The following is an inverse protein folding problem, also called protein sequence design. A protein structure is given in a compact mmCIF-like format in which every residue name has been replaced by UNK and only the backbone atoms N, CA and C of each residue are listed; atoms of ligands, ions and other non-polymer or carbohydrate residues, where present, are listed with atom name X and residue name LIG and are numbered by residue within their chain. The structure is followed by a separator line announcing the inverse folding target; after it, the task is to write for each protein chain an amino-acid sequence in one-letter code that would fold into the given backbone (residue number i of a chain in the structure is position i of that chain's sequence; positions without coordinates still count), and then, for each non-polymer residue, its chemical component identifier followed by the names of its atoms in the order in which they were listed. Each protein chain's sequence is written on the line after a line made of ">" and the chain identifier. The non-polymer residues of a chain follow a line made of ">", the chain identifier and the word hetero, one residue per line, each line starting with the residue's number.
data_IF_287009559605
#
_entry.id   IF_287009559605
#
_cell.length_a   1.000
_cell.length_b   1.000
_cell.length_c   1.000
_cell.angle_alpha   90.00
_cell.angle_beta   90.00
_cell.angle_gamma   90.00
#
_symmetry.space_group_name_H-M   'P 1'
#
loop_
_entity.id
_entity.type
_entity.pdbx_description
1 polymer ?
#
# COMPACT_ATOMS: atom_id res chain seq x y z
N UNK A 1 6.57 -6.90 14.62
CA UNK A 1 6.79 -7.10 13.28
C UNK A 1 5.82 -8.35 12.73
N UNK A 2 4.51 -8.99 13.66
CA UNK A 2 3.75 -9.91 12.90
C UNK A 2 2.29 -9.14 12.63
N UNK A 3 1.89 -8.40 13.67
CA UNK A 3 1.48 -7.42 13.81
C UNK A 3 1.19 -6.20 12.48
N UNK A 4 2.77 -6.66 12.19
CA UNK A 4 2.73 -5.40 10.90
C UNK A 4 2.36 -6.52 9.18
N UNK A 5 2.12 -7.76 9.05
CA UNK A 5 1.68 -7.96 8.06
C UNK A 5 0.35 -7.55 7.46
N UNK A 6 -0.59 -7.22 7.99
CA UNK A 6 -2.10 -7.04 7.52
C UNK A 6 -2.11 -6.18 6.80
N UNK A 7 -1.39 -4.64 8.11
CA UNK A 7 -1.06 -3.56 7.67
C UNK A 7 -0.01 -3.38 6.50
N UNK A 8 0.88 -4.28 6.20
CA UNK A 8 1.88 -4.55 5.15
C UNK A 8 1.51 -5.32 3.91
N UNK A 9 0.23 -6.13 3.76
CA UNK A 9 -0.37 -6.45 2.67
C UNK A 9 -1.00 -5.02 2.54
N UNK A 10 -1.76 -3.96 3.21
CA UNK A 10 -2.65 -3.36 2.86
C UNK A 10 -1.36 -1.86 2.22
N UNK A 11 -0.40 -1.98 2.89
CA UNK A 11 0.70 -0.91 2.78
C UNK A 11 1.92 -1.14 1.73
N UNK A 12 1.45 -3.00 1.23
CA UNK A 12 2.28 -3.31 0.00
C UNK A 12 1.45 -3.50 -1.35
N UNK A 13 0.49 -3.25 -0.99
CA UNK A 13 -0.34 -3.13 -2.25
C UNK A 13 -0.65 -2.13 -2.51
N UNK A 14 -0.71 -1.32 -1.44
CA UNK A 14 -0.44 0.52 -1.66
C UNK A 14 0.76 0.95 -2.03
N UNK A 15 2.02 0.68 -1.32
CA UNK A 15 3.37 1.12 -1.90
C UNK A 15 4.40 0.14 -2.37
N UNK A 16 3.94 -1.29 -3.04
CA UNK A 16 4.72 -1.75 -4.33
C UNK A 16 4.06 -1.28 -5.34
N UNK A 17 2.94 -0.81 -5.59
CA UNK A 17 1.92 0.01 -6.55
C UNK A 17 2.72 1.26 -6.42
N UNK A 18 2.83 1.79 -5.41
CA UNK A 18 3.26 3.32 -5.37
C UNK A 18 5.11 3.62 -5.53
N UNK A 19 5.74 2.15 -5.29
CA UNK A 19 6.71 2.39 -4.74
C UNK A 19 7.70 1.66 -6.31
N UNK A 20 7.00 0.90 -7.38
CA UNK A 20 7.34 0.46 -8.38
C UNK A 20 6.68 1.85 -9.55
N UNK A 21 5.57 2.45 -9.50
CA UNK A 21 5.38 3.38 -9.85
C UNK A 21 6.11 4.59 -9.94
N UNK A 22 6.63 4.27 -8.30
CA UNK A 22 7.92 5.54 -8.10
C UNK A 22 9.26 5.18 -8.85
N UNK A 23 9.60 3.92 -8.83
CA UNK A 23 10.71 3.02 -9.54
C UNK A 23 10.68 3.60 -10.52
N UNK A 24 9.46 3.44 -11.23
CA UNK A 24 9.09 3.18 -13.14
C UNK A 24 9.05 5.23 -13.57
N UNK A 25 8.80 5.53 -12.70
CA UNK A 25 8.42 7.37 -12.73
C UNK A 25 10.45 8.24 -12.59
N UNK A 26 11.03 7.23 -11.21
CA UNK A 26 12.17 7.65 -11.33
C UNK A 26 12.92 7.13 -12.60
N UNK A 27 12.79 5.73 -13.13
CA UNK A 27 13.13 5.28 -14.37
C UNK A 27 13.06 6.45 -15.67
N UNK A 28 11.88 6.63 -15.87
CA UNK A 28 11.60 7.59 -17.24
C UNK A 28 11.86 9.14 -16.54
N UNK A 29 11.72 9.57 -15.85
CA UNK A 29 12.46 11.00 -15.38
C UNK A 29 13.92 10.85 -15.68
N UNK A 30 14.61 10.34 -14.69
CA UNK A 30 15.85 10.30 -14.57
C UNK A 30 17.13 9.47 -15.52
N UNK A 31 16.51 8.27 -16.47
CA UNK A 31 17.79 7.55 -16.73
C UNK A 31 17.54 7.83 -18.21
N UNK A 32 18.81 7.69 -18.84
CA UNK A 32 19.16 8.15 -20.21
C UNK A 32 19.73 7.21 -20.72
N UNK A 33 20.30 5.93 -20.29
CA UNK A 33 21.77 5.05 -20.93
C UNK A 33 21.71 3.54 -19.97
N UNK A 34 20.81 3.42 -19.13
CA UNK A 34 20.96 2.09 -18.67
C UNK A 34 22.36 1.71 -17.58
N UNK A 35 23.30 2.96 -17.56
CA UNK A 35 24.44 2.61 -16.71
C UNK A 35 24.49 2.42 -15.14
N UNK A 36 24.02 2.46 -14.64
CA UNK A 36 23.33 2.33 -13.07
C UNK A 36 22.29 1.13 -13.28
N UNK A 37 21.54 0.41 -13.56
CA UNK A 37 21.25 -0.76 -14.01
C UNK A 37 21.42 -2.02 -13.51
N UNK A 38 22.73 -2.00 -13.87
CA UNK A 38 24.03 -3.33 -13.41
C UNK A 38 23.88 -3.36 -11.79
N UNK A 39 23.50 -2.79 -11.15
CA UNK A 39 23.65 -3.19 -9.55
C UNK A 39 22.07 -3.20 -8.99
N UNK A 40 20.81 -3.02 -9.48
CA UNK A 40 20.15 -3.54 -9.12
C UNK A 40 19.14 -4.52 -8.63
N UNK A 41 20.30 -5.59 -8.12
CA UNK A 41 19.99 -6.50 -7.44
C UNK A 41 19.83 -6.76 -5.76
N UNK A 42 19.39 -5.50 -5.61
CA UNK A 42 18.68 -5.31 -3.93
C UNK A 42 17.19 -6.27 -3.74
N UNK A 43 17.13 -6.97 -3.94
CA UNK A 43 15.62 -7.58 -3.69
C UNK A 43 15.28 -8.02 -2.41
N UNK A 44 16.06 -7.53 -1.81
CA UNK A 44 16.15 -7.46 -0.02
C UNK A 44 15.75 -6.51 0.83
N UNK A 45 15.11 -6.28 2.07
CA UNK A 45 15.66 -5.14 3.12
C UNK A 45 16.65 -5.91 4.11
N UNK A 46 17.45 -5.47 4.54
CA UNK A 46 18.77 -5.54 5.53
C UNK A 46 17.89 -5.88 6.57
N UNK A 47 17.87 -7.56 7.66
CA UNK A 47 17.23 -7.82 8.38
C UNK A 47 17.81 -8.17 9.80
N UNK A 48 19.08 -8.24 9.63
CA UNK A 48 20.25 -7.80 10.55
C UNK A 48 21.82 -6.84 10.60
N UNK A 49 21.99 -6.75 11.83
CA UNK A 49 23.31 -6.23 11.37
C UNK A 49 23.98 -5.95 10.67
N UNK A 50 24.44 -7.75 10.37
CA UNK A 50 25.17 -8.00 9.23
C UNK A 50 24.90 -7.38 7.86
N UNK A 51 23.64 -8.09 7.27
CA UNK A 51 22.76 -7.88 6.24
C UNK A 51 22.76 -5.97 5.96
N UNK A 52 22.50 -5.30 7.17
CA UNK A 52 22.67 -3.69 7.10
C UNK A 52 23.99 -3.53 6.65
N UNK A 53 25.13 -4.35 7.16
CA UNK A 53 26.72 -3.62 6.62
C UNK A 53 26.61 -4.27 5.34
N UNK A 54 26.31 -5.13 4.60
CA UNK A 54 25.94 -5.62 3.45
C UNK A 54 25.74 -5.03 2.12
N UNK A 55 24.34 -4.44 2.59
CA UNK A 55 23.33 -4.06 1.69
C UNK A 55 23.56 -2.64 2.11
N UNK A 56 24.20 -1.35 2.98
CA UNK A 56 24.51 -0.07 2.84
C UNK A 56 25.45 -0.10 2.04
N UNK A 57 26.82 -0.23 1.89
CA UNK A 57 27.45 0.02 0.73
C UNK A 57 26.50 -0.02 -1.01
N UNK A 58 26.10 -0.97 -1.14
CA UNK A 58 25.57 -1.33 -2.21
C UNK A 58 23.92 -0.53 -1.89
N UNK A 59 23.25 -0.03 -1.36
CA UNK A 59 22.27 0.83 -1.58
C UNK A 59 22.72 2.07 -1.45
N UNK A 60 23.27 2.75 -1.03
CA UNK A 60 23.84 3.78 -0.92
C UNK A 60 24.60 4.35 -2.04
N UNK A 61 25.45 3.27 -2.94
CA UNK A 61 26.05 3.42 -4.09
C UNK A 61 24.98 3.43 -5.26
N UNK A 62 24.01 2.32 -5.34
CA UNK A 62 22.73 2.70 -6.10
C UNK A 62 22.10 4.17 -6.30
N UNK A 63 21.90 4.75 -4.99
CA UNK A 63 21.03 5.92 -4.86
C UNK A 63 21.80 7.02 -5.04
N UNK A 64 23.34 7.21 -4.85
CA UNK A 64 24.22 7.61 -5.81
C UNK A 64 24.59 8.21 -6.80
N UNK A 65 24.29 6.96 -7.76
CA UNK A 65 24.19 6.52 -9.02
C UNK A 65 22.68 7.21 -9.48
N UNK A 66 21.72 6.96 -9.21
CA UNK A 66 20.44 7.41 -9.43
C UNK A 66 20.31 8.89 -9.42
N UNK A 67 20.59 9.62 -8.23
CA UNK A 67 20.85 11.03 -7.84
C UNK A 67 22.04 11.76 -9.20
N UNK A 68 22.57 10.91 -9.11
CA UNK A 68 23.43 11.32 -10.45
C UNK A 68 23.16 11.79 -11.40
N UNK A 69 22.54 10.85 -12.14
CA UNK A 69 21.51 10.74 -13.28
C UNK A 69 20.23 11.54 -13.15
N UNK A 70 19.68 11.35 -12.71
CA UNK A 70 18.44 12.45 -12.17
C UNK A 70 18.65 14.33 -12.33
N UNK A 71 19.66 14.48 -11.56
CA UNK A 71 20.64 15.51 -11.44
C UNK A 71 21.40 15.75 -12.51
N UNK A 72 22.18 15.12 -13.56
CA UNK A 72 23.06 15.41 -14.85
C UNK A 72 21.84 15.09 -16.35
N UNK A 73 20.50 14.37 -16.12
CA UNK A 73 19.20 14.82 -17.30
C UNK A 73 18.51 16.25 -16.79
N UNK A 74 18.62 16.64 -15.31
CA UNK A 74 17.68 18.30 -15.49
C UNK A 74 18.71 19.17 -15.57
N UNK A 75 20.01 19.16 -15.45
CA UNK A 75 21.12 20.08 -15.97
C UNK A 75 21.51 20.13 -17.11
N UNK A 76 21.60 19.38 -17.86
CA UNK A 76 21.79 19.51 -19.18
C UNK A 76 20.76 19.52 -20.57
N UNK A 77 19.99 20.08 -19.99
CA UNK A 77 18.80 20.49 -20.55
C UNK A 77 17.94 19.48 -21.92
N UNK A 78 18.27 18.64 -21.36
CA UNK A 78 17.55 17.29 -22.43
C UNK A 78 15.94 17.55 -21.74
N UNK A 79 15.71 17.85 -20.68
CA UNK A 79 14.24 18.05 -20.37
C UNK A 79 14.14 19.16 -20.04
N UNK A 80 13.17 20.02 -20.13
CA UNK A 80 12.52 21.40 -19.40
C UNK A 80 12.07 20.91 -18.17
N UNK A 81 13.06 21.91 -17.21
CA UNK A 81 12.35 21.34 -15.16
C UNK A 81 10.92 21.52 -15.60
N UNK A 82 10.10 20.63 -15.18
CA UNK A 82 8.84 20.20 -14.66
C UNK A 82 8.61 20.11 -13.29
N UNK A 83 7.71 20.64 -12.75
CA UNK A 83 7.26 20.06 -11.33
C UNK A 83 7.47 18.66 -10.56
N UNK A 84 6.86 17.49 -11.87
CA UNK A 84 7.37 16.28 -11.81
C UNK A 84 8.96 16.14 -11.84
N UNK A 85 9.76 16.74 -11.91
CA UNK A 85 11.40 16.42 -12.54
C UNK A 85 11.75 16.62 -10.74
N UNK A 86 11.40 18.04 -10.67
CA UNK A 86 11.79 18.48 -9.14
C UNK A 86 11.36 17.78 -7.51
N UNK A 87 10.28 17.54 -7.53
CA UNK A 87 9.64 16.66 -6.82
C UNK A 87 10.32 14.93 -6.24
N UNK A 88 10.58 14.30 -7.85
CA UNK A 88 11.26 12.89 -8.00
C UNK A 88 12.33 13.13 -7.39
N UNK A 89 13.26 13.97 -7.49
CA UNK A 89 14.81 14.44 -7.03
C UNK A 89 14.39 15.01 -5.27
N UNK A 90 13.88 15.55 -4.91
CA UNK A 90 13.32 15.73 -3.59
C UNK A 90 13.06 14.76 -2.82
N UNK A 91 12.11 13.79 -3.62
CA UNK A 91 11.88 12.32 -2.35
C UNK A 91 13.16 11.32 -2.72
N UNK A 92 14.13 11.50 -4.02
CA UNK A 92 15.09 10.45 -4.00
C UNK A 92 16.09 10.80 -3.12
N UNK A 93 16.12 12.30 -2.79
CA UNK A 93 17.13 12.91 -1.83
C UNK A 93 16.44 12.47 -0.19
N UNK A 94 15.59 12.59 -0.16
CA UNK A 94 14.75 12.26 1.36
C UNK A 94 15.10 10.95 0.97
N UNK A 95 14.88 9.73 0.68
CA UNK A 95 15.22 8.35 0.65
C UNK A 95 16.71 8.24 0.99
N UNK A 96 17.44 9.15 0.69
CA UNK A 96 19.12 9.09 0.54
C UNK A 96 19.29 9.48 1.90
N UNK A 97 19.01 10.64 2.69
CA UNK A 97 18.62 10.92 3.84
C UNK A 97 18.62 9.94 4.79
N UNK A 98 17.09 8.72 4.51
CA UNK A 98 16.87 8.24 5.48
C UNK A 98 17.49 7.01 5.60
N UNK A 99 18.31 6.64 4.00
CA UNK A 99 19.32 5.53 3.86
C UNK A 99 20.81 5.80 4.25
N UNK A 100 21.38 7.00 4.10
CA UNK A 100 22.36 7.17 5.07
C UNK A 100 22.27 7.14 6.24
N UNK A 101 21.25 7.60 7.24
CA UNK A 101 21.20 8.00 8.73
C UNK A 101 20.86 6.26 8.78
N UNK A 102 20.17 5.40 7.93
CA UNK A 102 20.36 3.81 8.08
C UNK A 102 21.61 3.39 8.35
N UNK A 103 22.36 3.59 7.28
CA UNK A 103 23.92 3.90 7.61
C UNK A 103 25.00 3.82 7.81
N UNK A 104 24.74 5.12 8.59
CA UNK A 104 25.86 5.44 9.46
C UNK A 104 25.79 5.07 11.10
N UNK A 105 26.62 4.19 11.77
CA UNK A 105 27.10 4.05 12.79
C UNK A 105 26.42 4.66 14.01
N UNK A 106 25.80 5.15 15.05
CA UNK A 106 25.88 6.12 15.93
C UNK A 106 24.72 7.61 15.36
N UNK A 107 24.57 7.67 14.27
CA UNK A 107 23.81 8.48 14.07
C UNK A 107 21.93 8.01 14.53
N UNK A 108 21.45 9.32 15.29
CA UNK A 108 19.80 9.91 15.66
C UNK A 108 19.37 10.40 14.08
N UNK A 109 18.51 8.62 13.42
CA UNK A 109 17.30 9.33 12.58
C UNK A 109 16.81 10.40 13.06
N UNK A 110 16.87 11.50 11.91
CA UNK A 110 15.96 12.69 11.73
C UNK A 110 14.46 12.09 11.62
N UNK A 111 13.73 12.20 12.27
CA UNK A 111 12.13 13.13 12.57
C UNK A 111 11.39 12.57 11.00
N UNK A 112 11.59 12.11 10.15
CA UNK A 112 10.41 12.48 9.14
C UNK A 112 9.01 11.13 8.80
N UNK A 113 8.51 10.54 9.88
CA UNK A 113 7.20 9.72 9.92
C UNK A 113 6.80 10.15 10.64
N UNK A 114 5.95 10.92 11.45
CA UNK A 114 4.99 10.15 12.69
C UNK A 114 4.43 8.49 12.90
N UNK A 115 4.18 7.96 11.88
CA UNK A 115 3.99 6.94 11.84
C UNK A 115 4.96 5.55 12.64
N UNK A 116 5.63 6.22 11.79
CA UNK A 116 7.22 5.20 12.01
C UNK A 116 7.91 5.55 13.40
N UNK A 117 7.76 7.15 13.53
CA UNK A 117 8.04 7.35 14.93
C UNK A 117 6.92 6.83 16.22
N UNK A 118 5.88 6.56 16.15
CA UNK A 118 5.49 6.05 16.84
C UNK A 118 5.92 4.52 16.92
N UNK A 119 6.24 3.50 16.16
CA UNK A 119 5.98 1.99 15.85
C UNK A 119 7.61 2.19 16.70
N UNK A 120 8.46 3.17 16.37
CA UNK A 120 9.63 3.22 16.53
C UNK A 120 10.66 2.64 17.91
N UNK A 121 9.71 3.24 19.14
CA UNK A 121 9.46 3.33 20.22
C UNK A 121 8.70 2.11 21.30
N UNK A 122 8.48 1.47 20.40
CA UNK A 122 7.38 -0.03 20.60
C UNK A 122 8.50 -1.14 20.30
N UNK A 123 8.55 -1.95 21.52
CA UNK A 123 9.80 -2.93 20.96
C UNK A 123 8.42 -4.15 21.31
N UNK A 124 8.01 -3.75 19.92
CA UNK A 124 7.45 -5.24 19.23
C UNK A 124 8.63 -6.47 19.00
N UNK A 125 9.59 -6.64 18.86
CA UNK A 125 10.61 -7.64 19.11
C UNK A 125 10.48 -9.08 19.89
N UNK A 126 9.69 -8.76 20.90
CA UNK A 126 9.69 -9.77 21.90
C UNK A 126 8.11 -10.47 21.38
N UNK A 127 7.39 -10.28 20.52
CA UNK A 127 6.42 -10.59 19.97
C UNK A 127 6.19 -11.75 18.87
N UNK A 128 7.89 -11.68 18.20
CA UNK A 128 8.48 -12.07 17.11
C UNK A 128 8.13 -13.69 17.80
N UNK A 129 7.78 -14.71 16.87
CA UNK A 129 7.80 -16.07 16.44
C UNK A 129 8.60 -16.09 15.24
N UNK A 130 10.34 -16.68 15.51
CA UNK A 130 10.75 -16.96 14.06
C UNK A 130 10.78 -18.51 13.52
N UNK A 131 10.08 -19.25 14.34
CA UNK A 131 9.61 -20.77 13.28
C UNK A 131 8.16 -20.44 12.89
N UNK A 132 7.17 -19.78 13.50
CA UNK A 132 5.93 -19.46 12.97
C UNK A 132 6.29 -18.61 11.52
N UNK A 133 7.87 -18.49 11.60
CA UNK A 133 7.67 -17.15 10.28
C UNK A 133 8.41 -18.38 9.37
N UNK A 134 9.40 -18.72 9.81
CA UNK A 134 9.51 -19.63 8.89
C UNK A 134 9.10 -20.45 7.92
N UNK A 135 7.90 -21.55 9.25
CA UNK A 135 6.92 -22.17 8.17
C UNK A 135 5.85 -21.07 7.67
N UNK A 136 5.53 -19.89 7.87
CA UNK A 136 4.72 -19.21 6.71
C UNK A 136 5.36 -19.12 5.69
N UNK A 137 6.53 -18.70 5.65
CA UNK A 137 7.39 -18.27 4.60
C UNK A 137 7.49 -19.77 3.74
N UNK A 138 7.80 -20.52 4.18
CA UNK A 138 7.43 -21.71 3.29
C UNK A 138 6.06 -22.09 2.61
N UNK A 139 5.14 -21.83 3.26
CA UNK A 139 3.85 -21.49 1.73
C UNK A 139 3.61 -20.88 1.41
N UNK A 140 4.42 -19.67 1.53
CA UNK A 140 4.01 -17.88 0.89
C UNK A 140 3.04 -17.28 1.58
N UNK A 141 3.69 -17.68 2.90
CA UNK A 141 2.48 -16.46 3.77
C UNK A 141 1.28 -16.89 3.78
N UNK A 142 0.36 -17.39 3.22
CA UNK A 142 -1.25 -17.54 3.07
C UNK A 142 -1.27 -19.00 3.22
N UNK A 143 -1.91 -19.62 4.17
CA UNK A 143 -3.02 -20.34 4.71
C UNK A 143 -3.55 -21.00 3.61
N UNK A 144 -3.65 -21.37 2.58
CA UNK A 144 -4.67 -22.06 1.70
C UNK A 144 -5.68 -23.10 2.22
N UNK A 145 -5.04 -24.12 3.36
CA UNK A 145 -6.05 -24.99 3.85
C UNK A 145 -6.57 -25.18 4.94
N UNK A 146 -7.84 -25.79 5.38
CA UNK A 146 -8.50 -25.54 6.80
C UNK A 146 -7.80 -26.58 7.81
N UNK A 147 -6.49 -27.23 7.47
CA UNK A 147 -5.55 -27.94 8.13
C UNK A 147 -3.84 -26.65 8.29
N UNK A 148 -4.21 -26.09 7.32
CA UNK A 148 -2.84 -24.73 7.91
C UNK A 148 -3.55 -23.87 8.37
N UNK A 149 -4.79 -23.33 8.14
CA UNK A 149 -5.40 -22.50 9.84
C UNK A 149 -5.40 -22.66 10.57
N UNK A 150 -5.69 -23.94 11.17
CA UNK A 150 -5.99 -25.02 12.34
C UNK A 150 -4.76 -24.77 13.24
N UNK A 151 -3.56 -24.72 12.15
CA UNK A 151 -2.09 -24.95 12.51
C UNK A 151 -1.61 -23.52 12.51
N UNK A 152 -1.83 -22.39 12.05
CA UNK A 152 -1.11 -21.18 12.29
C UNK A 152 -1.82 -20.21 12.76
N UNK A 153 -3.33 -20.39 13.33
CA UNK A 153 -3.95 -19.37 13.52
C UNK A 153 -3.59 -18.92 15.38
N UNK A 154 -3.62 -20.32 15.91
CA UNK A 154 -3.23 -20.27 17.52
C UNK A 154 -1.91 -19.04 17.58
N UNK A 155 -0.30 -19.68 17.19
CA UNK A 155 0.66 -18.69 16.81
C UNK A 155 0.66 -17.33 16.55
N UNK A 156 -0.06 -17.02 15.23
CA UNK A 156 -0.71 -15.86 14.62
C UNK A 156 -1.48 -14.71 15.84
N UNK A 157 -2.50 -15.69 16.05
CA UNK A 157 -3.42 -14.68 17.44
C UNK A 157 -2.39 -14.97 18.47
N UNK A 158 -1.71 -15.21 18.93
CA UNK A 158 -0.67 -15.11 20.55
C UNK A 158 0.27 -13.90 19.51
N UNK A 159 1.04 -13.86 18.68
CA UNK A 159 1.74 -12.97 18.50
C UNK A 159 0.92 -11.91 18.28
N UNK A 160 -0.44 -11.31 17.37
CA UNK A 160 -1.09 -10.52 17.48
C UNK A 160 -1.60 -9.77 18.80
N UNK A 161 -2.00 -10.79 20.09
CA UNK A 161 -2.22 -9.91 20.95
C UNK A 161 -1.14 -9.30 21.62
N UNK A 162 0.36 -10.24 21.87
CA UNK A 162 1.36 -9.88 22.43
C UNK A 162 1.55 -8.24 21.67
N UNK A 163 1.60 -8.43 20.27
CA UNK A 163 1.76 -6.93 19.51
C UNK A 163 0.92 -6.01 19.56
N UNK A 164 -0.32 -6.43 20.08
CA UNK A 164 -1.55 -5.23 20.63
C UNK A 164 -0.66 -4.83 21.72
N UNK A 165 -0.58 -5.21 22.52
CA UNK A 165 -0.70 -5.28 24.14
C UNK A 165 0.38 -3.90 24.08
N UNK A 166 1.32 -4.74 23.68
CA UNK A 166 2.99 -3.81 23.60
C UNK A 166 2.55 -2.28 23.07
N UNK A 167 1.95 -2.60 22.08
CA UNK A 167 1.81 -1.06 21.23
C UNK A 167 0.65 -0.10 22.17
N UNK A 168 -0.36 -0.68 22.85
CA UNK A 168 -0.84 -0.02 24.15
C UNK A 168 -0.34 0.57 25.48
N UNK A 169 0.35 -0.71 25.56
CA UNK A 169 1.43 0.08 26.78
C UNK A 169 2.21 0.57 26.35
N UNK A 170 2.97 1.03 25.43
CA UNK A 170 3.92 2.21 24.62
C UNK A 170 3.15 3.49 24.29
N UNK A 171 2.25 3.34 23.97
CA UNK A 171 1.10 4.55 23.73
C UNK A 171 0.91 5.31 24.48
N UNK A 172 0.63 4.22 25.57
CA UNK A 172 -0.43 4.24 27.01
C UNK A 172 -1.68 5.00 26.34
N UNK A 173 -2.00 4.39 25.66
CA UNK A 173 -3.61 4.66 24.87
C UNK A 173 -4.71 3.15 24.71
N UNK A 174 -5.60 3.34 24.64
CA UNK A 174 -6.07 2.01 24.11
C UNK A 174 -6.39 2.19 22.72
N UNK A 175 -6.31 1.17 21.70
CA UNK A 175 -6.28 1.00 19.97
C UNK A 175 -7.18 1.86 19.29
N UNK A 176 -8.47 1.28 20.76
CA UNK A 176 -10.18 1.71 19.65
C UNK A 176 -10.37 3.36 20.28
N UNK A 177 -9.49 3.65 21.33
CA UNK A 177 -9.56 5.51 21.82
C UNK A 177 -8.77 5.91 20.80
N UNK A 178 -7.95 5.24 20.40
CA UNK A 178 -6.25 5.91 19.43
C UNK A 178 -7.33 6.07 17.89
N UNK A 179 -8.10 4.72 17.81
CA UNK A 179 -8.62 4.76 16.51
C UNK A 179 -9.86 5.96 16.06
N UNK A 180 -10.24 6.27 17.11
CA UNK A 180 -11.42 7.46 17.06
C UNK A 180 -10.48 9.03 17.38
N UNK A 181 -9.13 9.40 17.31
CA UNK A 181 -8.33 10.10 17.79
C UNK A 181 -8.60 11.31 16.78
N UNK A 182 -8.83 12.64 17.11
CA UNK A 182 -8.90 13.49 16.50
C UNK A 182 -7.54 14.17 15.67
N UNK A 183 -6.49 13.51 15.89
CA UNK A 183 -5.07 12.87 15.08
C UNK A 183 -5.46 12.51 13.84
N UNK A 184 -5.85 12.68 12.83
CA UNK A 184 -6.02 11.36 11.51
C UNK A 184 -4.80 10.55 11.11
N UNK A 185 -3.61 10.92 11.63
CA UNK A 185 -2.56 9.98 11.34
C UNK A 185 -2.41 9.01 12.52
N UNK A 186 -3.10 9.50 13.59
CA UNK A 186 -3.18 8.60 14.95
C UNK A 186 -4.35 7.43 14.97
N UNK A 187 -5.41 8.21 14.14
CA UNK A 187 -7.09 7.58 14.24
C UNK A 187 -6.68 6.54 12.91
N UNK A 188 -6.27 6.86 11.82
CA UNK A 188 -5.70 6.06 10.92
C UNK A 188 -4.79 4.59 11.01
N UNK A 189 -3.82 4.55 12.33
CA UNK A 189 -2.93 3.70 12.66
C UNK A 189 -3.82 2.90 13.59
N UNK A 190 -4.47 3.46 14.50
CA UNK A 190 -5.08 2.63 15.67
C UNK A 190 -6.52 1.82 15.04
N UNK A 191 -6.74 2.49 13.90
CA UNK A 191 -8.04 1.78 12.98
C UNK A 191 -7.23 0.58 12.51
N UNK A 192 -6.18 1.07 11.83
CA UNK A 192 -5.69 -0.16 10.99
C UNK A 192 -5.06 -1.60 11.79
N UNK A 193 -4.62 -0.87 12.95
CA UNK A 193 -4.35 -2.27 13.70
C UNK A 193 -5.31 -3.03 14.34
N UNK A 194 -6.76 -2.16 14.59
CA UNK A 194 -7.97 -2.53 15.21
C UNK A 194 -8.81 -3.77 13.84
N UNK A 195 -8.44 -3.10 12.87
CA UNK A 195 -9.33 -3.83 11.89
C UNK A 195 -8.67 -4.70 11.32
N UNK A 196 -6.83 -5.04 11.11
CA UNK A 196 -5.80 -6.30 11.08
C UNK A 196 -6.39 -7.17 12.22
N UNK A 197 -6.63 -6.89 13.33
CA UNK A 197 -6.97 -7.55 14.68
C UNK A 197 -8.29 -8.76 14.23
N UNK A 198 -9.00 -7.52 13.97
CA UNK A 198 -10.70 -7.96 13.72
C UNK A 198 -10.33 -9.00 12.78
N UNK A 199 -10.06 -8.72 11.47
CA UNK A 199 -10.16 -9.93 10.02
C UNK A 199 -9.29 -11.06 10.45
N UNK A 200 -8.23 -11.25 10.94
CA UNK A 200 -7.17 -12.26 11.52
C UNK A 200 -8.25 -12.95 12.82
N UNK A 201 -8.49 -12.25 13.35
CA UNK A 201 -9.65 -13.05 14.76
C UNK A 201 -11.08 -13.88 13.65
N UNK A 202 -11.61 -13.22 12.44
CA UNK A 202 -12.40 -13.86 11.96
C UNK A 202 -12.52 -14.81 10.90
N UNK A 203 -11.18 -14.92 10.15
CA UNK A 203 -10.51 -16.10 8.97
C UNK A 203 -9.98 -16.89 10.19
N UNK A 204 -9.63 -16.58 11.42
CA UNK A 204 -9.06 -17.71 12.48
C UNK A 204 -10.20 -18.39 13.35
N UNK A 205 -11.41 -17.96 12.93
CA UNK A 205 -13.07 -18.40 14.14
C UNK A 205 -13.19 -19.35 13.37
N UNK A 206 -13.57 -20.51 13.68
CA UNK A 206 -14.28 -21.47 12.53
C UNK A 206 -15.54 -21.41 12.35
N UNK A 207 -16.27 -21.20 11.59
CA UNK A 207 -17.90 -20.66 11.43
C UNK A 207 -18.31 -19.81 11.35
N UNK A 208 -17.50 -18.33 10.79
CA UNK A 208 -17.17 -17.44 10.31
C UNK A 208 -17.37 -17.72 8.76
N UNK A 209 -18.35 -16.40 8.71
CA UNK A 209 -18.46 -15.98 7.06
C UNK A 209 -16.84 -15.52 6.04
N UNK A 210 -16.09 -14.57 7.16
CA UNK A 210 -14.97 -14.18 6.40
C UNK A 210 -14.12 -15.39 6.68
N UNK A 211 -13.77 -16.45 7.38
CA UNK A 211 -13.27 -18.06 7.24
C UNK A 211 -13.63 -18.34 6.13
N UNK A 212 -14.83 -18.77 5.87
CA UNK A 212 -15.88 -19.51 4.60
C UNK A 212 -14.96 -19.22 3.53
N UNK A 213 -15.66 -17.74 3.45
CA UNK A 213 -15.03 -16.77 1.99
C UNK A 213 -13.79 -17.11 1.68
N UNK A 214 -12.71 -16.81 2.74
CA UNK A 214 -10.94 -17.13 2.67
C UNK A 214 -11.42 -18.76 2.10
N UNK A 215 -11.40 -19.38 2.46
CA UNK A 215 -10.94 -21.20 2.53
C UNK A 215 -11.03 -21.26 0.90
N UNK A 216 -12.77 -20.78 0.64
CA UNK A 216 -13.26 -20.89 -0.81
C UNK A 216 -12.63 -20.25 -1.42
N UNK A 217 -12.01 -19.22 -1.77
CA UNK A 217 -11.39 -18.19 -2.71
C UNK A 217 -10.01 -18.02 -2.85
N UNK A 218 -8.66 -18.68 -1.28
CA UNK A 218 -7.98 -17.95 -1.28
C UNK A 218 -6.68 -18.56 -2.01
N UNK A 219 -7.13 -19.81 -2.25
CA UNK A 219 -6.21 -20.59 -3.35
C UNK A 219 -5.77 -20.62 -4.80
N UNK A 220 -6.96 -19.46 -5.10
CA UNK A 220 -6.61 -18.70 -6.73
C UNK A 220 -6.62 -17.43 -5.84
N UNK A 221 -6.65 -16.20 -5.32
CA UNK A 221 -6.82 -15.31 -4.82
C UNK A 221 -4.98 -15.09 -4.50
N UNK A 222 -4.86 -15.63 -3.71
CA UNK A 222 -3.36 -16.11 -3.52
C UNK A 222 -1.80 -16.04 -4.58
N UNK A 223 -2.34 -16.29 -6.07
CA UNK A 223 -1.66 -16.25 -7.38
C UNK A 223 -1.96 -14.54 -8.04
N UNK A 224 -2.95 -13.88 -7.63
CA UNK A 224 -3.41 -13.11 -7.80
C UNK A 224 -3.11 -11.68 -6.93
N UNK A 225 -3.17 -11.83 -5.81
CA UNK A 225 -2.50 -11.03 -4.78
C UNK A 225 -0.56 -10.45 -4.45
N UNK A 226 0.27 -11.69 -5.27
CA UNK A 226 1.01 -12.00 -4.89
C UNK A 226 2.11 -11.37 -6.61
N UNK A 227 0.97 -11.42 -7.63
CA UNK A 227 1.57 -11.11 -8.59
C UNK A 227 1.21 -9.45 -9.00
N UNK A 228 2.19 -8.72 -9.20
CA UNK A 228 2.47 -7.43 -9.44
C UNK A 228 1.64 -6.78 -10.49
N UNK A 229 1.55 -7.97 -11.78
CA UNK A 229 1.10 -7.11 -13.02
C UNK A 229 -0.21 -7.02 -12.92
N UNK A 230 -1.66 -7.54 -12.43
CA UNK A 230 -2.88 -7.14 -12.42
C UNK A 230 -2.95 -5.63 -11.62
N UNK A 231 -2.08 -5.60 -11.02
CA UNK A 231 -2.15 -4.46 -10.34
C UNK A 231 -1.26 -3.25 -10.38
N UNK A 232 -0.46 -2.97 -11.64
CA UNK A 232 -0.07 -2.55 -12.61
C UNK A 232 -0.34 -2.01 -13.44
N UNK A 233 -1.55 -3.59 -14.22
CA UNK A 233 -2.24 -3.10 -15.58
C UNK A 233 -3.02 -2.17 -14.98
N UNK A 234 -3.84 -2.05 -13.69
CA UNK A 234 -5.07 -1.45 -13.62
C UNK A 234 -4.15 -0.01 -12.98
N UNK A 235 -3.38 0.00 -12.84
CA UNK A 235 -2.54 1.59 -12.62
C UNK A 235 -2.84 2.38 -13.63
N UNK A 236 -1.91 1.55 -14.85
CA UNK A 236 -1.33 2.08 -15.89
C UNK A 236 -3.42 2.67 -16.97
N UNK A 237 -4.10 1.43 -16.93
CA UNK A 237 -5.62 1.76 -17.34
C UNK A 237 -5.96 3.48 -16.30
N UNK A 238 -5.72 3.15 -14.56
CA UNK A 238 -6.19 4.83 -14.24
C UNK A 238 -5.77 6.20 -14.17
N UNK A 239 -4.55 5.87 -15.14
CA UNK A 239 -3.90 7.22 -15.18
C UNK A 239 -4.60 7.55 -17.17
N UNK A 240 -4.19 6.29 -17.92
CA UNK A 240 -5.08 6.78 -19.12
C UNK A 240 -6.36 7.33 -18.84
N UNK A 241 -7.27 7.09 -17.97
CA UNK A 241 -8.53 7.02 -18.10
C UNK A 241 -8.62 8.59 -16.99
N UNK A 242 -7.91 8.73 -16.66
CA UNK A 242 -7.95 9.98 -15.56
C UNK A 242 -7.54 11.02 -16.30
N UNK A 243 -6.74 10.85 -17.46
CA UNK A 243 -6.32 12.18 -18.18
C UNK A 243 -7.16 12.34 -19.07
N UNK A 244 -8.02 11.48 -19.29
CA UNK A 244 -9.55 11.87 -20.33
C UNK A 244 -10.07 12.57 -19.43
N UNK A 245 -10.43 11.90 -18.31
CA UNK A 245 -11.95 12.48 -17.35
C UNK A 245 -11.20 13.90 -17.34
N UNK A 246 -9.87 14.22 -16.95
CA UNK A 246 -9.40 15.86 -16.44
C UNK A 246 -9.59 16.70 -18.18
N UNK A 247 -9.30 16.36 -19.52
CA UNK A 247 -9.51 16.64 -20.49
C UNK A 247 -11.12 17.16 -20.86
N UNK A 248 -11.92 15.71 -20.90
CA UNK A 248 -13.18 16.06 -20.44
C UNK A 248 -14.18 17.21 -19.36
N UNK A 249 -13.20 17.09 -18.16
CA UNK A 249 -13.76 18.62 -17.43
C UNK A 249 -13.32 19.81 -18.11
N UNK A 250 -12.35 19.84 -18.63
CA UNK A 250 -11.59 21.23 -19.12
C UNK A 250 -12.86 21.72 -20.39
N UNK A 251 -12.85 20.59 -21.39
CA UNK A 251 -13.89 20.83 -22.36
C UNK A 251 -15.22 21.55 -21.84
N UNK A 252 -15.59 21.44 -20.55
CA UNK A 252 -16.95 21.87 -20.28
C UNK A 252 -16.58 22.84 -19.02
N UNK A 253 -15.16 23.63 -18.95
CA UNK A 253 -15.16 24.69 -18.41
C UNK A 253 -15.41 24.39 -16.83
N UNK A 254 -15.07 22.84 -16.73
CA UNK A 254 -15.16 22.72 -14.76
C UNK A 254 -13.69 22.12 -14.29
N UNK A 255 -12.56 22.74 -14.93
CA UNK A 255 -11.39 22.78 -14.95
C UNK A 255 -10.80 22.25 -12.75
N UNK A 256 -10.05 21.67 -12.80
CA UNK A 256 -10.40 20.82 -11.10
C UNK A 256 -9.58 22.47 -10.62
N UNK A 257 -9.09 22.43 -9.75
CA UNK A 257 -8.37 23.98 -9.43
C UNK A 257 -6.81 23.32 -8.92
N UNK A 258 -5.75 24.16 -9.19
CA UNK A 258 -4.94 24.16 -9.17
C UNK A 258 -4.32 23.19 -7.72
N UNK A 259 -4.55 23.86 -7.11
CA UNK A 259 -4.54 23.09 -5.50
C UNK A 259 -5.22 21.97 -5.46
N UNK A 260 -6.18 20.85 -5.74
CA UNK A 260 -7.22 20.59 -5.28
C UNK A 260 -6.59 19.01 -6.53
N UNK A 261 -5.99 19.50 -7.86
CA UNK A 261 -5.47 18.62 -8.76
C UNK A 261 -4.97 17.42 -8.02
N UNK A 262 -3.82 17.88 -7.48
CA UNK A 262 -2.92 16.55 -6.95
C UNK A 262 -4.05 15.24 -6.24
N UNK A 263 -4.27 16.32 -5.14
CA UNK A 263 -5.11 14.90 -3.90
C UNK A 263 -6.44 15.03 -4.62
N UNK A 264 -7.51 15.33 -5.32
CA UNK A 264 -8.26 14.49 -6.97
C UNK A 264 -7.52 13.41 -7.32
N UNK A 265 -6.66 13.77 -8.36
CA UNK A 265 -5.94 12.51 -9.05
C UNK A 265 -5.68 11.77 -7.77
N UNK A 266 -4.82 11.67 -6.58
CA UNK A 266 -4.48 10.52 -5.84
C UNK A 266 -5.89 9.73 -5.33
N UNK A 267 -7.01 10.52 -5.24
CA UNK A 267 -8.23 9.89 -4.59
C UNK A 267 -9.06 8.70 -6.19
N UNK A 268 -8.82 9.76 -7.02
CA UNK A 268 -9.29 8.83 -8.19
C UNK A 268 -8.53 7.85 -8.85
N UNK A 269 -7.09 8.03 -8.98
CA UNK A 269 -6.32 6.92 -9.55
C UNK A 269 -6.85 5.52 -8.37
N UNK A 270 -6.47 5.69 -7.26
CA UNK A 270 -6.73 4.75 -6.25
C UNK A 270 -7.45 3.97 -5.98
N UNK A 271 -8.53 4.95 -5.82
CA UNK A 271 -9.88 4.51 -6.35
C UNK A 271 -10.64 3.63 -7.13
N UNK A 272 -10.13 3.96 -8.76
CA UNK A 272 -9.61 3.20 -9.55
C UNK A 272 -9.28 2.36 -10.11
N UNK A 273 -7.99 2.04 -9.59
CA UNK A 273 -6.94 0.99 -9.51
C UNK A 273 -7.51 -0.20 -8.43
N UNK A 274 -8.25 -0.07 -7.36
CA UNK A 274 -8.81 -0.54 -6.47
C UNK A 274 -9.97 -1.96 -7.16
N UNK A 275 -11.46 -0.48 -7.54
CA UNK A 275 -12.18 -1.49 -8.79
C UNK A 275 -11.56 -2.29 -9.74
N UNK A 276 -10.40 -1.65 -10.57
CA UNK A 276 -10.55 -2.69 -11.45
C UNK A 276 -9.57 -3.69 -10.64
N UNK A 277 -8.74 -4.05 -9.66
CA UNK A 277 -8.22 -5.26 -9.47
C UNK A 277 -9.05 -6.19 -8.65
N UNK A 278 -9.95 -5.68 -7.97
CA UNK A 278 -11.48 -6.11 -7.70
C UNK A 278 -12.43 -6.94 -8.75
N UNK A 279 -12.44 -6.25 -9.71
CA UNK A 279 -13.12 -6.66 -10.82
C UNK A 279 -12.32 -7.75 -11.57
N UNK A 280 -10.95 -7.73 -11.82
CA UNK A 280 -10.23 -8.69 -12.02
C UNK A 280 -10.16 -10.56 -11.37
N UNK A 281 -10.17 -9.93 -9.82
CA UNK A 281 -9.87 -10.76 -8.68
C UNK A 281 -11.52 -11.31 -9.16
N UNK A 282 -12.70 -11.10 -9.58
CA UNK A 282 -13.87 -11.50 -9.74
C UNK A 282 -13.63 -12.14 -10.44
N UNK A 283 -13.44 -11.65 -11.77
CA UNK A 283 -13.18 -12.31 -13.05
C UNK A 283 -12.67 -13.31 -13.12
N UNK A 284 -11.52 -14.12 -12.62
CA UNK A 284 -10.54 -14.76 -12.03
C UNK A 284 -10.65 -15.97 -11.20
N UNK A 285 -11.53 -15.42 -10.28
CA UNK A 285 -11.36 -16.05 -8.95
C UNK A 285 -12.62 -15.97 -8.33
N UNK A 286 -13.49 -15.83 -9.05
CA UNK A 286 -14.94 -15.67 -8.77
C UNK A 286 -15.54 -14.41 -7.64
N UNK A 287 -16.89 -14.60 -7.58
CA UNK A 287 -17.58 -13.80 -6.59
C UNK A 287 -16.66 -13.99 -5.06
N UNK A 288 -16.77 -14.61 -4.84
CA UNK A 288 -16.43 -15.05 -3.02
C UNK A 288 -15.52 -14.39 -3.10
N UNK A 289 -13.65 -14.35 -3.81
CA UNK A 289 -12.85 -13.25 -3.93
C UNK A 289 -13.28 -12.26 -3.53
N UNK A 290 -13.81 -11.93 -4.53
CA UNK A 290 -14.32 -10.28 -4.80
C UNK A 290 -15.17 -9.73 -3.22
N UNK A 291 -16.08 -10.86 -2.67
CA UNK A 291 -16.91 -10.16 -1.93
C UNK A 291 -15.85 -10.00 -0.53
N UNK A 292 -14.79 -11.19 -0.62
CA UNK A 292 -13.91 -11.24 0.37
C UNK A 292 -12.72 -10.01 0.48
N UNK A 293 -12.33 -9.38 -0.64
CA UNK A 293 -11.69 -8.41 -0.67
C UNK A 293 -12.45 -6.86 -0.83
N UNK A 294 -13.97 -7.09 -0.96
CA UNK A 294 -14.52 -5.99 -0.24
C UNK A 294 -14.62 -5.85 0.61
N UNK A 295 -14.86 -6.93 1.87
CA UNK A 295 -15.16 -6.79 3.11
C UNK A 295 -13.99 -5.95 3.66
N UNK A 296 -12.53 -6.67 3.11
CA UNK A 296 -11.21 -6.27 3.81
C UNK A 296 -11.33 -4.92 3.35
N UNK A 297 -11.70 -3.84 2.37
CA UNK A 297 -11.74 -2.75 1.82
C UNK A 297 -12.53 -2.06 2.97
N UNK A 298 -13.69 -2.62 2.76
CA UNK A 298 -14.80 -1.98 4.29
C UNK A 298 -13.99 -2.02 5.61
N UNK A 299 -13.55 -3.09 5.91
CA UNK A 299 -13.07 -3.04 7.30
C UNK A 299 -11.39 -2.34 7.76
N UNK A 300 -10.98 -2.15 6.63
CA UNK A 300 -9.91 -1.11 6.46
C UNK A 300 -9.99 -0.18 6.05
N UNK A 301 -11.28 0.62 6.01
CA UNK A 301 -11.25 1.62 5.19
C UNK A 301 -10.39 2.65 4.07
N UNK A 302 -10.31 1.63 3.41
CA UNK A 302 -8.56 2.21 2.21
C UNK A 302 -9.27 3.41 1.54
N UNK A 303 -10.50 3.40 1.14
CA UNK A 303 -10.55 4.49 0.26
C UNK A 303 -10.65 6.30 1.34
N UNK A 304 -10.67 5.95 2.52
CA UNK A 304 -10.68 7.03 3.57
C UNK A 304 -8.81 7.87 3.35
N UNK A 305 -8.11 6.63 3.33
CA UNK A 305 -7.03 6.81 3.09
C UNK A 305 -6.45 7.67 1.81
N UNK A 306 -7.36 7.08 0.71
CA UNK A 306 -6.78 7.89 -0.31
C UNK A 306 -7.52 9.30 -0.07
N UNK A 307 -7.72 10.02 0.87
CA UNK A 307 -8.32 11.51 1.20
C UNK A 307 -9.22 11.78 0.41
N UNK A 308 -10.51 11.29 -0.54
CA UNK A 308 -11.43 11.29 -1.14
C UNK A 308 -12.17 12.20 -0.90
N UNK A 309 -12.83 13.30 -1.29
CA UNK A 309 -13.95 13.92 -0.53
C UNK A 309 -14.89 13.55 -0.60
N UNK A 310 -16.45 13.67 0.07
CA UNK A 310 -17.69 13.33 -0.73
C UNK A 310 -18.14 14.27 -2.17
N UNK A 311 -17.70 15.16 -2.62
CA UNK A 311 -17.57 15.31 -3.65
C UNK A 311 -16.65 14.38 -5.04
N UNK A 312 -15.97 13.83 -4.21
CA UNK A 312 -14.77 12.87 -5.36
C UNK A 312 -15.20 11.64 -5.37
N UNK A 313 -16.10 11.01 -3.98
CA UNK A 313 -16.63 9.98 -4.44
C UNK A 313 -17.98 9.83 -5.48
N UNK A 314 -19.22 10.96 -5.54
CA UNK A 314 -19.66 11.38 -6.39
C UNK A 314 -19.43 11.25 -7.87
N UNK A 315 -18.46 12.35 -7.87
CA UNK A 315 -17.61 12.59 -9.45
C UNK A 315 -17.47 10.62 -9.99
N UNK A 316 -16.90 10.39 -9.22
CA UNK A 316 -16.65 8.74 -9.20
C UNK A 316 -17.81 7.84 -10.12
N UNK A 317 -19.11 8.04 -9.30
CA UNK A 317 -20.18 6.95 -9.66
C UNK A 317 -21.04 7.70 -10.75
N UNK A 318 -20.68 9.13 -10.92
CA UNK A 318 -21.43 9.57 -12.06
C UNK A 318 -20.65 10.02 -13.30
N UNK A 319 -20.05 10.92 -13.24
CA UNK A 319 -19.35 10.84 -14.48
C UNK A 319 -18.24 10.62 -14.88
N UNK A 320 -17.49 10.08 -13.70
CA UNK A 320 -16.50 9.33 -14.02
C UNK A 320 -16.59 7.81 -14.90
N UNK A 321 -17.61 7.22 -13.92
CA UNK A 321 -18.36 5.87 -13.77
C UNK A 321 -18.82 5.46 -15.71
N UNK A 322 -19.63 7.03 -15.99
CA UNK A 322 -20.25 7.25 -17.53
C UNK A 322 -19.12 6.85 -17.96
N UNK A 323 -17.91 7.62 -18.13
CA UNK A 323 -16.88 7.98 -19.25
C UNK A 323 -16.51 6.59 -19.50
N UNK A 324 -16.25 5.59 -18.29
CA UNK A 324 -15.33 4.57 -18.37
C UNK A 324 -16.21 3.09 -19.86
N UNK A 325 -17.64 3.44 -20.11
CA UNK A 325 -18.20 2.72 -21.18
C UNK A 325 -18.17 1.39 -20.47
N UNK A 326 -17.73 0.80 -19.29
CA UNK A 326 -17.92 -0.23 -18.66
C UNK A 326 -19.42 -1.00 -19.05
N UNK A 327 -19.30 -2.43 -19.12
CA UNK A 327 -20.26 -3.40 -19.49
C UNK A 327 -21.15 -3.42 -18.12
N UNK A 328 -22.42 -3.19 -18.25
CA UNK A 328 -23.18 -3.31 -16.62
C UNK A 328 -22.68 -4.20 -15.66
N UNK A 329 -22.06 -5.30 -15.93
CA UNK A 329 -21.38 -6.42 -14.77
C UNK A 329 -20.25 -5.86 -14.16
N UNK A 330 -18.91 -4.87 -14.77
CA UNK A 330 -18.04 -4.81 -14.53
C UNK A 330 -18.41 -3.09 -13.90
N UNK A 331 -19.38 -2.55 -14.51
CA UNK A 331 -20.22 -1.08 -13.85
C UNK A 331 -20.66 -1.44 -12.68
N UNK A 332 -21.07 -2.31 -11.98
CA UNK A 332 -21.51 -2.78 -10.91
C UNK A 332 -20.63 -3.10 -9.90
N UNK A 333 -19.62 -3.83 -10.52
CA UNK A 333 -18.47 -4.35 -9.48
C UNK A 333 -17.66 -2.56 -8.72
N UNK A 334 -17.25 -2.12 -10.14
CA UNK A 334 -16.60 -0.70 -9.90
C UNK A 334 -17.23 -0.09 -8.71
N UNK A 335 -18.50 -0.13 -8.83
CA UNK A 335 -19.65 0.90 -8.06
C UNK A 335 -19.74 0.49 -7.10
N UNK A 336 -20.09 -0.58 -6.19
CA UNK A 336 -19.88 -1.54 -5.19
C UNK A 336 -18.45 -1.17 -4.43
N UNK A 337 -17.07 -1.05 -5.11
CA UNK A 337 -15.96 -0.29 -4.86
C UNK A 337 -15.75 0.86 -3.98
N UNK A 338 -16.94 1.88 -5.38
CA UNK A 338 -16.72 3.20 -4.64
C UNK A 338 -18.05 3.41 -3.73
N UNK A 339 -18.90 2.76 -3.03
CA UNK A 339 -19.79 2.93 -2.14
C UNK A 339 -18.76 2.29 -0.82
N UNK A 340 -17.69 1.47 -1.32
CA UNK A 340 -17.24 0.87 0.17
C UNK A 340 -16.90 2.00 1.32
N UNK A 341 -16.78 3.35 0.84
CA UNK A 341 -16.67 4.79 1.48
C UNK A 341 -17.36 4.88 2.66
N UNK A 342 -19.05 4.35 2.36
CA UNK A 342 -20.17 4.90 2.96
C UNK A 342 -20.02 4.81 4.74
N UNK A 343 -19.76 6.05 5.00
CA UNK A 343 -19.70 6.02 6.60
C UNK A 343 -20.85 5.94 7.33
N UNK A 344 -20.37 4.92 8.55
CA UNK A 344 -21.80 4.04 9.42
C UNK A 344 -21.95 5.96 10.21
N UNK A 345 -23.34 6.46 10.15
CA UNK A 345 -23.62 7.73 10.31
C UNK A 345 -23.34 7.10 11.87
#
# INVERSE_FOLDING_TARGET
>A
MTALWSVIIVIFLYQRGSFADFLTDVQETCFTDGSCWNYYEINYLPITEKDLNLYCPLATKNLWCLIGDCVRKNFRGSVPPSNKSADITHMVLDIADVLIDLCTPGKELRKSSVVLGFLRNCDTTKCQDFELRTELQRIGWVPTTEEQLNRFCPPIMMGLRCAVETIQECIGKDLVELSTSDNKTAAAFGHGVVATRNLITDICTPGTKMRENYLSSISCSKDLLFDPEPMIKCGRQAYAFYDKYEESRALLGNQIPVEDRESEADCMLSVYKFACFAAELHDTCGEDAYKTLIDIFKRFQLLKWSECTEANIRDLKTDFLDLLELEEQRRSLFSTVFESQKRRK
#
